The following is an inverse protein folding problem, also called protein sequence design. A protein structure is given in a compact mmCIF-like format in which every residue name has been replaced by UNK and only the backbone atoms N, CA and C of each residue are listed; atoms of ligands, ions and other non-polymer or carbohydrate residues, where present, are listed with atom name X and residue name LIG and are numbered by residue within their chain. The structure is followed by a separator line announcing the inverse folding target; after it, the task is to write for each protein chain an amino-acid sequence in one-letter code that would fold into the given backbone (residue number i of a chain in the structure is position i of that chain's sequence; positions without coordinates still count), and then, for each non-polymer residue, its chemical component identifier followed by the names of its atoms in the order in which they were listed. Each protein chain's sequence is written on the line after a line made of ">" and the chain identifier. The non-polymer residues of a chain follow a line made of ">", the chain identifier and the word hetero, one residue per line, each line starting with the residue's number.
data_IF_194730008704
#
_entry.id   IF_194730008704
#
_cell.length_a   1.000
_cell.length_b   1.000
_cell.length_c   1.000
_cell.angle_alpha   90.00
_cell.angle_beta   90.00
_cell.angle_gamma   90.00
#
_symmetry.space_group_name_H-M   'P 1'
#
loop_
_entity.id
_entity.type
_entity.pdbx_description
1 polymer ?
#
# COMPACT_ATOMS: atom_id res chain seq x y z
N UNK A 1 59.57 -18.05 10.46
CA UNK A 1 59.73 -17.84 12.30
C UNK A 1 58.34 -17.03 12.73
N UNK A 2 57.51 -17.52 13.47
CA UNK A 2 56.15 -16.31 14.59
C UNK A 2 56.05 -15.26 14.57
N UNK A 3 54.72 -14.91 14.11
CA UNK A 3 54.04 -13.34 14.40
C UNK A 3 54.31 -12.99 15.61
N UNK A 4 53.68 -11.66 15.31
CA UNK A 4 52.75 -10.84 16.69
C UNK A 4 52.17 -9.81 16.48
N UNK A 5 50.95 -9.61 15.59
CA UNK A 5 49.41 -9.03 15.97
C UNK A 5 49.78 -7.55 16.98
N UNK A 6 49.52 -6.01 16.54
CA UNK A 6 48.86 -5.09 16.78
C UNK A 6 48.19 -4.85 16.25
N UNK A 7 47.16 -4.58 17.30
CA UNK A 7 45.15 -4.62 17.08
C UNK A 7 45.19 -2.99 16.17
N UNK A 8 43.99 -3.50 15.28
CA UNK A 8 42.62 -2.55 15.55
C UNK A 8 42.77 -1.37 16.04
N UNK A 9 42.26 0.38 15.25
CA UNK A 9 42.36 1.31 15.62
C UNK A 9 41.60 2.16 14.46
N UNK A 10 41.04 1.43 14.07
CA UNK A 10 40.04 2.43 12.29
C UNK A 10 39.24 2.83 13.32
N UNK A 11 39.52 4.28 13.89
CA UNK A 11 38.09 5.07 14.18
C UNK A 11 37.19 4.99 13.06
N UNK A 12 36.18 4.15 13.24
CA UNK A 12 34.67 4.06 12.60
C UNK A 12 34.06 5.61 12.63
N UNK A 13 34.48 6.64 11.50
CA UNK A 13 33.77 7.98 11.29
C UNK A 13 31.98 7.68 11.29
N UNK A 14 31.38 7.47 12.27
CA UNK A 14 29.99 7.08 12.01
C UNK A 14 29.14 8.50 11.70
N UNK A 15 29.46 8.90 10.00
CA UNK A 15 28.76 9.98 9.30
C UNK A 15 27.57 9.02 9.47
N UNK A 16 26.29 9.58 10.29
CA UNK A 16 25.30 9.65 10.62
C UNK A 16 24.57 10.96 9.16
N UNK A 17 24.43 10.45 8.41
CA UNK A 17 23.73 10.57 7.43
C UNK A 17 22.86 10.89 7.62
N UNK A 18 22.02 11.82 8.74
CA UNK A 18 20.88 12.55 9.25
C UNK A 18 20.54 13.46 8.12
N UNK A 19 20.96 13.76 6.46
CA UNK A 19 20.60 15.07 5.84
C UNK A 19 19.85 14.81 4.69
N UNK A 20 18.83 14.15 5.37
CA UNK A 20 17.88 14.56 4.16
C UNK A 20 15.63 14.61 4.33
N UNK A 21 15.79 14.81 5.86
CA UNK A 21 14.59 15.01 6.54
C UNK A 21 14.17 16.49 6.53
N UNK A 22 15.24 17.45 6.31
CA UNK A 22 14.81 19.37 6.48
C UNK A 22 13.98 19.79 5.61
N UNK A 23 13.80 19.24 4.59
CA UNK A 23 12.78 19.30 3.25
C UNK A 23 11.45 19.33 2.91
N UNK A 24 11.00 19.02 4.44
CA UNK A 24 9.51 18.25 4.35
C UNK A 24 8.50 18.34 5.46
N UNK A 25 8.98 19.76 6.18
CA UNK A 25 7.73 20.07 7.14
C UNK A 25 6.79 21.46 6.74
N UNK A 26 7.10 21.76 5.66
CA UNK A 26 6.50 23.25 5.10
C UNK A 26 5.67 22.89 4.06
N UNK A 27 5.84 21.65 3.26
CA UNK A 27 4.90 21.48 2.31
C UNK A 27 3.37 20.91 3.12
N UNK A 28 2.01 21.64 2.77
CA UNK A 28 0.94 20.60 3.29
C UNK A 28 0.40 20.10 2.28
N UNK A 29 1.05 18.88 2.85
CA UNK A 29 0.68 17.54 2.45
C UNK A 29 -0.52 17.25 2.64
N UNK A 30 -1.23 17.08 1.20
CA UNK A 30 -2.78 16.99 1.40
C UNK A 30 -2.75 15.50 1.07
N UNK A 31 -3.09 15.03 2.67
CA UNK A 31 -3.14 13.70 2.95
C UNK A 31 -3.98 12.93 1.92
N UNK A 32 -5.21 13.91 1.26
CA UNK A 32 -6.54 13.77 1.10
C UNK A 32 -6.37 13.33 -0.38
N UNK A 33 -5.17 12.82 -1.04
CA UNK A 33 -4.87 12.35 -1.98
C UNK A 33 -3.59 10.89 -2.13
N UNK A 34 -4.20 9.98 -2.24
CA UNK A 34 -3.37 8.77 -2.18
C UNK A 34 -2.42 8.79 -3.32
N UNK A 35 -2.50 9.26 -4.96
CA UNK A 35 -2.16 8.60 -6.14
C UNK A 35 -0.53 9.59 -6.00
N UNK A 36 -0.47 11.05 -4.98
CA UNK A 36 0.55 11.68 -4.99
C UNK A 36 1.72 11.23 -3.55
N UNK A 37 0.74 9.83 -2.83
CA UNK A 37 1.78 9.42 -2.02
C UNK A 37 2.78 8.31 -2.47
N UNK A 38 3.83 8.30 -1.91
CA UNK A 38 4.84 7.22 -1.81
C UNK A 38 4.82 6.58 -0.33
N UNK A 39 4.81 5.09 -0.52
CA UNK A 39 4.32 4.56 1.02
C UNK A 39 5.71 3.35 1.34
N UNK A 40 6.66 3.23 2.14
CA UNK A 40 7.37 2.58 2.46
C UNK A 40 7.40 1.68 2.19
N UNK A 41 5.80 0.79 2.56
CA UNK A 41 5.67 -0.63 2.38
C UNK A 41 5.27 -0.65 0.72
N UNK A 42 5.18 -0.91 -0.23
CA UNK A 42 4.90 -1.14 -1.66
C UNK A 42 4.13 -2.58 -1.50
N UNK A 43 2.80 -2.49 -2.19
CA UNK A 43 1.69 -3.50 -2.70
C UNK A 43 2.76 -5.07 -2.43
N UNK A 44 3.50 -5.15 -3.12
CA UNK A 44 4.31 -6.26 -3.42
C UNK A 44 4.85 -7.10 -1.97
N UNK A 45 5.83 -5.93 -1.20
CA UNK A 45 5.64 -6.34 0.04
C UNK A 45 4.91 -6.98 0.59
N UNK A 46 3.69 -5.90 0.75
CA UNK A 46 2.42 -5.93 1.45
C UNK A 46 2.10 -7.53 1.66
N UNK A 47 1.90 -7.96 0.14
CA UNK A 47 1.52 -9.71 0.01
C UNK A 47 2.83 -10.57 0.29
N UNK A 48 4.01 -10.24 0.66
CA UNK A 48 5.11 -11.05 1.36
C UNK A 48 4.54 -11.06 2.76
N UNK A 49 4.38 -9.90 3.42
CA UNK A 49 4.12 -10.26 4.90
C UNK A 49 2.76 -11.21 4.93
N UNK A 50 1.55 -10.79 4.05
CA UNK A 50 0.78 -11.68 4.18
C UNK A 50 1.04 -13.21 3.75
N UNK A 51 2.08 -13.31 2.98
CA UNK A 51 2.18 -15.14 2.84
C UNK A 51 2.52 -15.57 3.91
N UNK A 52 3.56 -14.66 4.80
CA UNK A 52 4.41 -15.35 5.89
C UNK A 52 3.69 -14.97 6.90
N UNK A 53 2.16 -14.57 7.22
CA UNK A 53 1.84 -14.26 8.42
C UNK A 53 0.64 -15.42 8.38
N UNK A 54 0.02 -15.87 7.45
CA UNK A 54 -0.96 -16.55 6.78
C UNK A 54 -1.17 -17.75 6.93
N UNK A 55 0.18 -18.40 5.58
CA UNK A 55 0.98 -19.32 4.96
C UNK A 55 -0.62 -19.53 4.20
N UNK A 56 -1.03 -18.66 3.57
CA UNK A 56 -2.32 -18.33 2.31
C UNK A 56 -1.44 -18.20 1.26
N UNK A 57 -2.55 -18.05 -0.01
CA UNK A 57 -2.05 -17.58 -1.43
C UNK A 57 -3.15 -17.33 -2.41
N UNK A 58 -4.25 -17.28 -1.38
CA UNK A 58 -5.53 -16.81 -2.48
C UNK A 58 -5.75 -15.64 -1.48
N UNK A 59 -6.93 -14.51 -2.00
CA UNK A 59 -7.59 -13.61 -1.30
C UNK A 59 -8.87 -13.19 -2.06
N UNK A 60 -9.93 -12.84 -1.61
CA UNK A 60 -10.73 -12.16 -2.31
C UNK A 60 -10.55 -10.99 -2.99
N UNK A 61 -9.85 -10.11 -2.00
CA UNK A 61 -9.59 -8.93 -2.45
C UNK A 61 -8.40 -8.30 -1.49
N UNK A 62 -8.02 -7.30 -2.20
CA UNK A 62 -6.86 -6.51 -1.67
C UNK A 62 -7.34 -4.47 -1.56
N UNK A 63 -7.08 -4.40 -0.49
CA UNK A 63 -7.54 -3.02 -0.30
C UNK A 63 -6.89 -2.44 0.40
N UNK A 64 -6.70 -0.76 -0.16
CA UNK A 64 -5.82 0.16 0.54
C UNK A 64 -7.19 1.17 0.85
N UNK A 65 -7.37 1.70 2.20
CA UNK A 65 -8.25 2.14 2.09
C UNK A 65 -7.83 2.94 3.47
N UNK A 66 -7.83 4.09 4.07
CA UNK A 66 -8.00 5.00 5.58
C UNK A 66 -8.54 4.04 6.33
N UNK A 67 -8.02 4.23 7.54
CA UNK A 67 -8.28 3.94 8.70
C UNK A 67 -9.45 4.31 9.31
N UNK A 68 -10.67 3.81 9.94
CA UNK A 68 -11.28 4.16 10.35
C UNK A 68 -11.32 5.35 11.62
N UNK A 69 -11.73 5.92 12.23
CA UNK A 69 -11.95 6.47 12.79
C UNK A 69 -10.61 7.78 13.92
N UNK A 70 -9.88 8.50 12.25
CA UNK A 70 -8.95 9.14 12.35
C UNK A 70 -9.01 10.64 11.63
N UNK A 71 -9.37 11.55 12.88
CA UNK A 71 -9.77 12.44 12.40
C UNK A 71 -8.90 13.45 11.98
N UNK A 72 -7.58 13.25 11.47
CA UNK A 72 -6.72 13.70 10.69
C UNK A 72 -5.80 12.87 9.74
N UNK A 73 -5.82 12.66 8.50
CA UNK A 73 -4.82 11.96 7.43
C UNK A 73 -3.52 12.31 7.55
N UNK A 74 -3.38 11.35 7.20
CA UNK A 74 -1.43 11.16 7.66
C UNK A 74 -0.95 9.58 6.99
N UNK A 75 0.56 9.76 6.30
CA UNK A 75 0.31 8.40 5.82
C UNK A 75 0.20 7.19 6.93
N UNK A 76 0.28 7.51 8.05
CA UNK A 76 -0.23 6.43 9.05
C UNK A 76 -1.38 5.92 8.98
N UNK A 77 -2.50 6.84 8.52
CA UNK A 77 -3.86 6.62 8.38
C UNK A 77 -4.44 5.95 7.55
N UNK A 78 -3.23 5.56 6.83
CA UNK A 78 -3.94 3.89 5.53
C UNK A 78 -3.09 2.99 6.01
N UNK A 79 -3.84 1.80 5.93
CA UNK A 79 -3.92 0.11 5.39
C UNK A 79 -4.29 -0.12 4.56
N UNK A 80 -3.04 -1.27 4.24
CA UNK A 80 -3.85 -2.58 3.26
C UNK A 80 -4.69 -3.61 4.14
N UNK A 81 -5.31 -3.82 3.56
CA UNK A 81 -6.27 -5.09 3.60
C UNK A 81 -6.43 -6.25 2.66
N UNK A 82 -5.77 -7.34 3.08
CA UNK A 82 -6.08 -8.81 2.09
C UNK A 82 -7.08 -9.69 2.98
N UNK A 83 -8.32 -9.76 2.37
CA UNK A 83 -9.41 -10.56 2.71
C UNK A 83 -9.11 -11.74 1.87
N UNK A 84 -9.76 -12.55 2.92
CA UNK A 84 -9.70 -14.01 2.47
C UNK A 84 -11.12 -14.22 3.52
N UNK A 85 -11.14 -15.68 3.35
CA UNK A 85 -12.51 -16.86 3.84
C UNK A 85 -12.89 -16.45 5.03
N UNK A 86 -11.74 -16.28 5.81
CA UNK A 86 -12.08 -16.31 7.26
C UNK A 86 -11.18 -15.41 8.26
N UNK A 87 -10.40 -14.48 7.66
CA UNK A 87 -9.79 -13.45 8.35
C UNK A 87 -9.76 -12.38 7.25
N UNK A 88 -9.23 -11.19 7.70
CA UNK A 88 -8.72 -10.12 7.14
C UNK A 88 -7.19 -9.52 7.87
N UNK A 89 -6.08 -9.68 7.18
CA UNK A 89 -4.75 -9.18 7.62
C UNK A 89 -4.97 -8.02 6.95
N UNK A 90 -4.69 -7.15 7.98
CA UNK A 90 -4.45 -5.78 7.95
C UNK A 90 -2.80 -5.46 7.92
N UNK A 91 -1.86 -4.53 7.45
CA UNK A 91 -0.66 -3.97 6.78
C UNK A 91 -0.77 -2.69 7.31
N UNK A 92 -0.19 -2.26 8.07
CA UNK A 92 0.60 -0.90 8.08
C UNK A 92 1.60 -0.43 6.81
N UNK A 93 0.71 0.50 6.48
CA UNK A 93 2.01 0.98 4.88
C UNK A 93 2.94 1.61 4.86
N UNK A 94 3.58 2.52 6.16
CA UNK A 94 4.61 2.58 6.44
C UNK A 94 5.58 1.93 7.38
N UNK A 95 5.02 1.02 8.47
CA UNK A 95 6.13 0.45 9.28
C UNK A 95 5.55 -1.16 8.79
N UNK A 96 5.21 -1.66 8.25
CA UNK A 96 5.11 -2.98 7.80
C UNK A 96 4.28 -4.44 8.72
N UNK A 97 3.48 -3.29 9.87
CA UNK A 97 3.24 -4.04 10.78
C UNK A 97 2.04 -4.80 10.53
N UNK A 98 1.45 -6.22 10.88
CA UNK A 98 0.84 -7.07 10.83
C UNK A 98 -0.37 -7.09 11.76
N UNK A 99 -1.52 -7.13 11.63
CA UNK A 99 -2.78 -7.31 12.25
C UNK A 99 -4.03 -8.31 12.14
N UNK A 100 -4.20 -9.14 12.46
CA UNK A 100 -5.07 -10.00 11.91
C UNK A 100 -6.62 -9.62 12.58
N UNK A 101 -7.47 -9.35 11.64
CA UNK A 101 -9.22 -8.89 12.26
C UNK A 101 -9.91 -10.32 11.76
N UNK A 102 -10.97 -10.55 12.55
CA UNK A 102 -11.85 -11.52 12.08
C UNK A 102 -12.88 -10.53 11.23
N UNK A 103 -13.06 -11.48 9.55
CA UNK A 103 -14.06 -10.41 8.70
C UNK A 103 -14.94 -11.23 8.36
N UNK A 104 -16.34 -10.84 8.09
CA UNK A 104 -17.22 -10.99 7.40
C UNK A 104 -17.24 -11.83 5.27
N UNK A 105 -16.84 -12.56 5.51
CA UNK A 105 -16.86 -13.07 3.43
C UNK A 105 -17.69 -11.90 2.65
N UNK A 106 -16.88 -11.53 1.99
CA UNK A 106 -17.84 -10.85 0.66
C UNK A 106 -18.45 -11.77 0.26
N UNK A 107 -20.01 -12.21 0.19
CA UNK A 107 -20.79 -12.98 -0.18
C UNK A 107 -20.55 -12.80 -2.13
N UNK A 108 -20.39 -13.81 -2.71
CA UNK A 108 -19.93 -14.30 -4.39
C UNK A 108 -18.88 -13.53 -4.50
N UNK A 109 -17.81 -13.09 -3.92
CA UNK A 109 -16.43 -12.41 -4.65
C UNK A 109 -15.23 -13.48 -4.73
N UNK A 110 -14.97 -13.91 -6.64
CA UNK A 110 -13.98 -14.83 -6.37
C UNK A 110 -12.60 -14.39 -6.06
N UNK A 111 -11.91 -15.52 -5.48
CA UNK A 111 -11.00 -15.59 -5.12
C UNK A 111 -9.50 -15.41 -6.59
N UNK A 112 -8.21 -14.79 -5.61
CA UNK A 112 -7.31 -14.86 -6.95
C UNK A 112 -6.07 -15.41 -6.15
N UNK A 113 -4.93 -15.79 -6.94
CA UNK A 113 -3.63 -16.03 -6.44
C UNK A 113 -3.15 -14.78 -6.51
N UNK A 114 -2.17 -14.15 -5.21
CA UNK A 114 -1.84 -13.49 -4.70
C UNK A 114 -0.42 -13.15 -5.27
N UNK A 115 -0.11 -14.25 -6.12
CA UNK A 115 0.99 -14.37 -7.02
C UNK A 115 0.88 -13.63 -8.50
N UNK A 116 -0.39 -13.20 -8.73
CA UNK A 116 -1.02 -12.29 -9.78
C UNK A 116 -0.59 -10.95 -9.27
N UNK A 117 -0.52 -10.70 -8.28
CA UNK A 117 0.19 -8.93 -8.10
C UNK A 117 1.48 -8.93 -8.54
N UNK A 118 2.68 -9.83 -8.88
CA UNK A 118 3.76 -9.59 -9.25
C UNK A 118 4.15 -9.41 -10.75
N UNK A 119 3.01 -9.74 -11.31
CA UNK A 119 2.71 -9.34 -12.50
C UNK A 119 1.76 -8.08 -13.06
N UNK A 120 1.50 -7.60 -11.85
CA UNK A 120 0.90 -6.50 -12.39
C UNK A 120 0.74 -5.59 -12.46
N UNK A 121 0.61 -4.27 -13.20
CA UNK A 121 0.69 -3.31 -12.90
C UNK A 121 0.47 -2.37 -11.10
N UNK A 122 1.32 -1.57 -10.65
CA UNK A 122 1.32 -1.10 -9.51
C UNK A 122 0.00 -0.14 -9.28
N UNK A 123 -0.10 0.33 -8.11
CA UNK A 123 -1.18 0.76 -7.51
C UNK A 123 -0.85 2.37 -7.78
N UNK A 124 0.33 2.63 -7.76
CA UNK A 124 0.54 3.93 -8.02
C UNK A 124 0.06 4.43 -9.99
N UNK A 125 0.57 2.93 -10.75
CA UNK A 125 0.47 3.55 -12.11
C UNK A 125 -0.95 3.42 -12.24
N UNK A 126 -1.75 2.74 -11.66
CA UNK A 126 -3.22 2.49 -12.11
C UNK A 126 -3.76 3.81 -11.58
N UNK A 127 -3.93 4.41 -9.82
CA UNK A 127 -4.16 5.79 -9.85
C UNK A 127 -3.86 6.56 -10.77
N UNK A 128 -3.05 7.05 -11.35
CA UNK A 128 -2.56 7.90 -11.96
C UNK A 128 -3.38 7.56 -13.39
N UNK A 129 -3.60 7.09 -14.08
CA UNK A 129 -4.15 6.47 -14.96
C UNK A 129 -5.81 6.48 -14.77
N UNK A 130 -6.36 5.98 -13.59
CA UNK A 130 -7.92 6.83 -13.11
C UNK A 130 -7.87 7.90 -13.61
N UNK A 131 -7.26 8.88 -12.61
CA UNK A 131 -6.42 10.40 -12.94
C UNK A 131 -6.92 10.54 -14.01
N UNK A 132 -5.86 10.37 -15.48
CA UNK A 132 -6.15 10.92 -16.41
C UNK A 132 -7.51 10.34 -17.22
N UNK A 133 -8.00 9.40 -16.86
CA UNK A 133 -9.20 9.16 -17.71
C UNK A 133 -10.46 9.15 -17.00
N UNK A 134 -10.43 9.96 -15.57
CA UNK A 134 -11.16 10.93 -15.49
C UNK A 134 -11.48 11.99 -16.12
N UNK A 135 -10.91 12.56 -16.83
CA UNK A 135 -10.85 14.00 -17.49
C UNK A 135 -10.90 14.90 -16.19
N UNK A 136 -10.82 14.98 -14.82
CA UNK A 136 -11.17 15.88 -13.86
C UNK A 136 -10.00 15.83 -13.35
N UNK A 137 -9.38 17.16 -13.58
CA UNK A 137 -8.37 17.67 -12.89
C UNK A 137 -7.95 18.06 -11.69
N UNK A 138 -8.99 18.22 -10.89
CA UNK A 138 -8.76 18.25 -9.64
C UNK A 138 -9.20 16.77 -8.70
N UNK A 139 -9.58 16.02 -9.51
CA UNK A 139 -9.77 14.46 -8.84
C UNK A 139 -8.71 13.89 -8.27
N UNK A 140 -8.94 13.30 -6.33
CA UNK A 140 -8.50 12.98 -6.07
C UNK A 140 -8.56 11.43 -5.81
N UNK A 141 -7.43 10.35 -5.71
CA UNK A 141 -8.11 9.09 -4.71
C UNK A 141 -8.22 8.95 -4.24
N UNK A 142 -8.91 8.16 -2.87
CA UNK A 142 -9.04 8.29 -2.01
C UNK A 142 -8.89 6.76 -1.55
N UNK A 143 -9.25 5.84 -2.41
CA UNK A 143 -9.11 4.45 -1.82
C UNK A 143 -8.45 3.43 -3.51
N UNK A 144 -8.61 2.26 -3.20
CA UNK A 144 -8.38 1.41 -4.36
C UNK A 144 -8.52 0.20 -3.49
N UNK A 145 -9.42 -0.64 -4.62
CA UNK A 145 -9.28 -2.41 -4.25
C UNK A 145 -8.88 -2.98 -5.70
N UNK A 146 -8.36 -3.97 -5.15
CA UNK A 146 -8.00 -4.89 -6.46
C UNK A 146 -8.41 -5.92 -6.05
N UNK A 147 -9.44 -6.90 -7.06
CA UNK A 147 -10.00 -8.03 -6.94
C UNK A 147 -10.66 -8.35 -8.39
N UNK A 148 -10.93 -9.43 -8.65
CA UNK A 148 -11.75 -10.48 -10.01
C UNK A 148 -12.88 -9.81 -10.28
N UNK A 149 -12.71 -9.73 -11.79
CA UNK A 149 -14.05 -8.87 -12.12
C UNK A 149 -14.51 -9.69 -13.59
N UNK A 150 -15.12 -10.67 -13.81
CA UNK A 150 -15.31 -11.15 -15.29
C UNK A 150 -14.01 -11.85 -15.36
N UNK A 151 -13.27 -12.74 -14.63
CA UNK A 151 -12.12 -13.29 -15.14
C UNK A 151 -10.44 -12.47 -14.99
N UNK A 152 -10.62 -11.31 -14.92
CA UNK A 152 -9.26 -10.41 -14.83
C UNK A 152 -10.04 -9.98 -13.72
N UNK A 153 -8.17 -9.65 -13.18
CA UNK A 153 -8.16 -8.42 -11.80
C UNK A 153 -8.15 -7.23 -12.38
N UNK A 154 -8.64 -6.35 -11.80
CA UNK A 154 -8.90 -5.13 -11.76
C UNK A 154 -8.72 -4.60 -10.64
N UNK A 155 -8.05 -3.05 -10.87
CA UNK A 155 -8.07 -1.90 -9.85
C UNK A 155 -9.72 -1.44 -9.65
N UNK A 156 -10.27 -1.38 -8.93
CA UNK A 156 -11.39 -0.22 -9.10
C UNK A 156 -10.96 0.92 -7.86
N UNK A 157 -11.01 1.96 -8.69
CA UNK A 157 -10.15 3.46 -7.59
C UNK A 157 -11.49 4.13 -7.45
N UNK A 158 -11.37 4.68 -6.16
CA UNK A 158 -12.25 5.58 -5.62
C UNK A 158 -11.87 7.10 -6.24
N UNK A 159 -12.20 7.87 -6.66
CA UNK A 159 -12.14 9.23 -7.25
C UNK A 159 -12.91 9.89 -6.29
N UNK A 160 -12.45 11.37 -5.63
CA UNK A 160 -12.91 12.41 -5.58
C UNK A 160 -12.90 13.65 -6.15
N UNK A 161 -14.05 14.97 -6.40
CA UNK A 161 -13.74 15.70 -6.85
C UNK A 161 -14.99 16.61 -6.56
N UNK A 162 -15.03 17.79 -5.83
CA UNK A 162 -16.09 18.69 -5.71
C UNK A 162 -17.14 18.05 -4.95
N UNK A 163 -16.87 17.64 -3.75
CA UNK A 163 -18.18 16.72 -2.97
C UNK A 163 -18.74 15.50 -4.08
N UNK A 164 -18.32 15.52 -5.61
CA UNK A 164 -18.91 13.98 -6.06
C UNK A 164 -17.62 13.06 -6.19
N UNK A 165 -18.40 11.61 -5.80
CA UNK A 165 -17.78 10.29 -6.05
C UNK A 165 -17.75 9.53 -7.25
N UNK A 166 -16.20 9.34 -7.56
CA UNK A 166 -16.67 8.32 -8.75
C UNK A 166 -15.86 6.81 -8.49
N UNK A 167 -16.16 5.72 -9.11
CA UNK A 167 -15.44 4.28 -9.65
C UNK A 167 -14.72 4.53 -10.64
N UNK A 168 -13.42 4.20 -11.14
CA UNK A 168 -13.10 3.53 -12.29
C UNK A 168 -12.52 2.37 -12.14
N UNK A 169 -12.86 1.45 -13.17
CA UNK A 169 -12.22 0.25 -13.38
C UNK A 169 -10.88 0.01 -14.23
N UNK A 170 -9.84 0.17 -13.66
CA UNK A 170 -8.41 0.25 -14.17
C UNK A 170 -8.07 -1.51 -14.05
N UNK A 171 -7.52 -1.78 -15.25
CA UNK A 171 -7.28 -3.38 -15.55
C UNK A 171 -5.67 -3.23 -14.80
N UNK A 172 -5.77 -4.43 -13.78
CA UNK A 172 -4.19 -4.32 -13.26
C UNK A 172 -3.27 -5.27 -13.99
#
# INVERSE_FOLDING_TARGET
>A
MKMKKILFGSAILILIGLTASLGLLTATFRYDDISEQEYQISLKKAVGIFKKETNKTKVQMVQFVPKEDVQQQTNNTFQYLFVDSEQTLVVNPTTGKPAVRSSKLAENQPFFDIKKIYSSKSPQKAMKEAVKQSGKRNAKVRSWVLLMKSDKLYYEIKLAEDNEESVLLIRA
#
